data_IF_608931921805
#
_entry.id   IF_608931921805
#
_cell.length_a   1.000
_cell.length_b   1.000
_cell.length_c   1.000
_cell.angle_alpha   90.00
_cell.angle_beta   90.00
_cell.angle_gamma   90.00
#
_symmetry.space_group_name_H-M   'P 1'
#
loop_
_entity.id
_entity.type
_entity.pdbx_description
1 polymer ?
#
# COMPACT_ATOMS: atom_id res chain seq x y z
N UNK A 1 -0.95 -4.73 15.83
CA UNK A 1 -0.45 -5.19 14.60
C UNK A 1 0.35 -4.60 13.78
N UNK A 2 -0.41 -3.35 13.11
CA UNK A 2 0.76 -2.82 11.90
C UNK A 2 1.93 -2.00 12.79
N UNK A 3 1.67 -1.63 13.89
CA UNK A 3 3.01 -1.57 14.57
C UNK A 3 4.18 -2.04 14.37
N UNK A 4 4.35 -3.63 13.76
CA UNK A 4 5.24 -4.65 14.20
C UNK A 4 5.66 -4.70 12.87
N UNK A 5 4.74 -4.26 11.93
CA UNK A 5 5.26 -3.81 10.40
C UNK A 5 5.87 -2.73 10.08
N UNK A 6 5.30 -1.57 10.65
CA UNK A 6 5.87 -0.61 10.92
C UNK A 6 7.40 -0.63 11.38
N UNK A 7 7.96 -1.44 12.25
CA UNK A 7 8.81 -1.67 12.91
C UNK A 7 10.00 -2.68 11.89
N UNK A 8 9.65 -3.22 11.15
CA UNK A 8 10.58 -4.21 10.11
C UNK A 8 10.42 -3.35 8.88
N UNK A 9 9.94 -2.25 8.14
CA UNK A 9 10.07 -1.65 7.40
C UNK A 9 10.59 -0.22 7.50
N UNK A 10 10.90 0.15 9.01
CA UNK A 10 11.87 0.80 8.87
C UNK A 10 13.47 1.11 8.56
N UNK A 11 14.00 0.09 9.30
CA UNK A 11 15.16 0.03 8.96
C UNK A 11 15.55 0.06 7.64
N UNK A 12 14.44 -0.78 6.78
CA UNK A 12 14.79 -0.91 5.07
C UNK A 12 14.70 0.36 4.72
N UNK A 13 14.21 1.53 5.00
CA UNK A 13 14.03 2.84 4.46
C UNK A 13 15.45 3.49 4.75
N UNK A 14 15.77 3.12 5.97
CA UNK A 14 16.71 4.17 6.84
C UNK A 14 16.07 5.47 7.06
N UNK A 15 16.69 6.65 6.14
CA UNK A 15 16.85 7.88 6.52
C UNK A 15 16.05 8.86 5.23
N UNK A 16 16.17 7.59 4.14
CA UNK A 16 15.75 7.76 2.87
C UNK A 16 13.76 8.25 3.01
N UNK A 17 13.16 9.28 1.54
CA UNK A 17 11.87 9.27 1.62
C UNK A 17 10.76 8.32 1.43
N UNK A 18 11.65 7.61 0.33
CA UNK A 18 11.33 6.21 -0.50
C UNK A 18 12.57 5.19 -0.36
N UNK A 19 11.65 3.90 -0.33
CA UNK A 19 13.33 2.86 -0.72
C UNK A 19 12.23 1.54 -1.71
N UNK A 20 13.17 1.38 -2.43
CA UNK A 20 12.79 0.05 -3.69
C UNK A 20 12.92 -1.25 -2.61
N UNK A 21 12.03 -2.50 -2.31
CA UNK A 21 12.34 -3.46 -1.99
C UNK A 21 13.34 -4.23 -2.91
N UNK A 22 13.74 -5.58 -2.51
CA UNK A 22 14.43 -6.48 -3.48
C UNK A 22 13.08 -7.38 -4.06
N UNK A 23 11.74 -7.66 -3.61
CA UNK A 23 10.72 -7.70 -4.02
C UNK A 23 10.37 -6.53 -5.57
N UNK A 24 10.18 -7.16 -6.70
CA UNK A 24 9.65 -6.46 -7.74
C UNK A 24 8.14 -5.87 -7.24
N UNK A 25 8.18 -4.24 -7.31
CA UNK A 25 7.04 -3.64 -7.40
C UNK A 25 5.95 -3.38 -6.07
N UNK A 26 7.02 -3.60 -5.01
CA UNK A 26 6.93 -3.41 -3.44
C UNK A 26 8.20 -1.90 -3.26
N UNK A 27 7.07 -1.23 -3.12
CA UNK A 27 7.71 -0.17 -2.80
C UNK A 27 7.69 0.86 -1.01
N UNK A 28 8.35 1.45 -0.82
CA UNK A 28 8.55 1.67 1.14
C UNK A 28 8.64 3.12 0.49
N UNK A 29 7.81 4.10 1.78
CA UNK A 29 7.73 5.37 2.00
C UNK A 29 8.24 5.82 3.28
N UNK A 30 8.77 6.72 4.13
CA UNK A 30 8.95 7.20 4.57
C UNK A 30 8.71 8.66 4.97
N UNK A 31 8.03 9.57 5.85
CA UNK A 31 8.25 11.35 5.99
C UNK A 31 8.07 11.35 7.46
N UNK A 32 9.31 12.39 7.85
CA UNK A 32 9.38 12.48 9.08
C UNK A 32 8.37 13.99 9.29
N UNK A 33 8.17 14.79 8.76
CA UNK A 33 7.40 15.67 8.64
C UNK A 33 5.99 15.49 8.13
N UNK A 34 4.62 15.99 8.63
CA UNK A 34 3.54 16.55 7.71
C UNK A 34 3.82 17.63 6.69
N UNK A 35 2.96 16.81 5.28
CA UNK A 35 3.11 17.74 4.24
C UNK A 35 1.77 19.26 4.48
N UNK A 36 2.83 20.23 4.34
CA UNK A 36 2.09 21.62 4.35
C UNK A 36 1.24 22.23 2.72
N UNK A 37 1.32 21.35 2.25
CA UNK A 37 0.65 21.34 1.26
C UNK A 37 0.66 19.78 0.39
N UNK A 38 0.00 19.85 -0.72
CA UNK A 38 -0.57 18.64 -2.04
C UNK A 38 0.21 18.50 -2.30
N UNK A 39 1.01 17.51 -3.38
CA UNK A 39 2.07 17.01 -4.28
C UNK A 39 1.01 16.43 -5.42
N UNK A 40 1.38 16.72 -6.34
CA UNK A 40 0.61 15.98 -7.84
C UNK A 40 1.57 14.48 -8.05
N UNK A 41 0.61 13.38 -8.80
CA UNK A 41 1.31 11.95 -8.94
C UNK A 41 0.32 11.26 -9.73
N UNK A 42 0.61 10.67 -10.79
CA UNK A 42 -0.26 9.29 -10.88
C UNK A 42 -0.10 8.32 -10.19
N UNK A 43 -0.72 7.58 -9.75
CA UNK A 43 -1.26 6.66 -8.93
C UNK A 43 -1.48 5.64 -10.00
N UNK A 44 -0.65 4.37 -9.92
CA UNK A 44 -0.62 3.37 -10.74
C UNK A 44 -1.53 1.91 -9.80
N UNK A 45 -2.03 1.26 -10.56
CA UNK A 45 -2.94 0.42 -10.17
C UNK A 45 -1.71 -0.82 -8.78
N UNK A 46 -2.12 -0.62 -7.88
CA UNK A 46 -1.84 -0.62 -6.46
C UNK A 46 -2.72 -0.57 -5.18
N UNK A 47 -1.96 -1.83 -4.20
CA UNK A 47 -2.54 -1.45 -2.64
C UNK A 47 -1.62 -0.62 -1.80
N UNK A 48 -1.80 0.22 -1.72
CA UNK A 48 -1.38 1.29 -0.41
C UNK A 48 -1.76 0.97 0.53
N UNK A 49 -0.71 1.01 1.75
CA UNK A 49 -0.84 0.82 3.13
C UNK A 49 -0.30 1.66 3.81
N UNK A 50 -0.94 2.13 4.99
CA UNK A 50 -0.41 2.89 6.25
C UNK A 50 -0.38 2.29 6.92
N UNK A 51 1.02 2.24 7.66
CA UNK A 51 1.42 1.99 9.04
C UNK A 51 1.96 2.47 9.89
N UNK A 52 2.22 3.64 10.04
CA UNK A 52 2.41 4.65 10.99
C UNK A 52 1.77 6.14 10.51
N UNK A 53 1.13 6.30 10.80
CA UNK A 53 0.85 8.25 10.63
C UNK A 53 -0.61 8.59 9.45
N UNK A 54 -0.82 9.18 8.97
CA UNK A 54 -1.94 9.15 7.71
C UNK A 54 -1.43 9.60 6.72
N UNK A 55 -2.78 9.48 5.60
CA UNK A 55 -2.17 10.23 4.54
C UNK A 55 -3.62 10.47 3.76
N UNK A 56 -3.62 11.51 2.89
CA UNK A 56 -4.95 11.66 1.93
C UNK A 56 -4.18 11.94 0.40
N UNK A 57 -5.11 11.18 -0.27
CA UNK A 57 -5.25 11.34 -1.62
C UNK A 57 -6.39 11.83 -2.50
N UNK A 58 -6.38 12.63 -3.53
CA UNK A 58 -7.37 13.25 -3.57
C UNK A 58 -7.60 13.31 -5.30
N UNK A 59 -8.71 12.89 -5.77
CA UNK A 59 -8.83 12.08 -6.94
C UNK A 59 -10.05 13.25 -7.65
N UNK A 60 -9.96 14.31 -8.87
CA UNK A 60 -10.76 15.58 -8.71
C UNK A 60 -11.81 16.24 -7.62
N UNK A 61 -12.52 15.86 -6.76
CA UNK A 61 -13.46 16.39 -6.32
C UNK A 61 -13.52 15.45 -5.19
N UNK A 62 -13.00 13.99 -5.17
CA UNK A 62 -13.13 12.71 -4.19
C UNK A 62 -11.77 13.04 -3.46
N UNK A 63 -12.22 13.11 -1.89
CA UNK A 63 -10.84 12.95 -1.40
C UNK A 63 -10.82 11.73 -0.42
N UNK A 64 -9.79 10.73 0.24
CA UNK A 64 -9.66 9.64 0.35
C UNK A 64 -8.64 9.56 1.48
N UNK A 65 -8.96 10.09 2.60
CA UNK A 65 -8.29 10.16 4.09
C UNK A 65 -7.88 8.74 4.65
N UNK A 66 -6.91 8.10 4.80
CA UNK A 66 -6.51 6.69 5.58
C UNK A 66 -5.34 6.68 6.17
N UNK A 67 -6.11 5.80 7.00
CA UNK A 67 -4.28 5.53 8.41
C UNK A 67 -4.50 3.90 8.62
N UNK A 68 -3.57 3.23 9.51
CA UNK A 68 -3.26 2.15 9.75
C UNK A 68 -4.42 1.05 9.84
N UNK A 69 -5.86 2.04 9.68
CA UNK A 69 -7.36 0.77 9.44
C UNK A 69 -7.56 0.90 8.06
N UNK A 70 -7.02 1.21 7.28
CA UNK A 70 -7.57 1.09 5.88
C UNK A 70 -6.37 1.21 5.02
N UNK A 71 -6.95 0.64 3.99
CA UNK A 71 -5.56 0.49 2.38
C UNK A 71 -6.33 1.60 1.26
N UNK A 72 -5.81 1.82 0.80
CA UNK A 72 -6.32 2.30 -0.92
C UNK A 72 -5.78 1.25 -1.75
N UNK A 73 -6.92 1.02 -2.79
CA UNK A 73 -6.93 0.40 -3.89
C UNK A 73 -7.36 0.99 -5.10
N UNK A 74 -6.22 0.96 -6.13
CA UNK A 74 -6.03 1.59 -6.98
C UNK A 74 -5.77 0.64 -8.47
N UNK A 75 -7.07 1.02 -9.59
CA UNK A 75 -7.21 -0.31 -10.54
C UNK A 75 -6.91 -0.11 -11.78
N UNK A 76 -6.84 1.42 -11.93
CA UNK A 76 -6.32 2.14 -13.01
C UNK A 76 -5.54 3.45 -13.12
N UNK A 77 -4.72 3.90 -13.69
CA UNK A 77 -3.41 5.04 -13.38
C UNK A 77 -4.31 5.87 -13.54
N UNK A 78 -4.34 6.94 -12.42
CA UNK A 78 -5.27 8.70 -11.91
C UNK A 78 -4.49 9.04 -11.97
N UNK A 79 -4.68 10.29 -12.21
CA UNK A 79 -3.97 11.34 -11.62
C UNK A 79 -4.22 12.34 -10.68
N UNK A 80 -3.95 12.06 -9.48
CA UNK A 80 -4.32 12.19 -8.22
C UNK A 80 -3.39 13.82 -7.40
N UNK A 81 -3.91 13.97 -6.40
CA UNK A 81 -2.88 14.60 -4.89
C UNK A 81 -3.09 13.76 -3.90
N UNK A 82 -1.79 14.35 -3.81
CA UNK A 82 -1.46 13.30 -2.09
C UNK A 82 -0.68 13.97 -1.15
N UNK A 83 -1.28 13.93 -0.07
CA UNK A 83 -0.79 14.50 1.14
C UNK A 83 -0.23 13.93 2.35
N UNK A 84 0.77 13.60 2.94
CA UNK A 84 0.82 13.18 4.40
C UNK A 84 0.44 14.01 5.13
N UNK A 85 -0.21 13.35 6.26
CA UNK A 85 -1.26 14.06 7.04
C UNK A 85 -0.61 14.28 8.19
N UNK A 86 0.04 13.35 8.96
CA UNK A 86 0.32 13.19 10.37
C UNK A 86 1.57 12.11 10.15
N UNK A 87 2.83 13.18 10.46
CA UNK A 87 4.12 12.50 11.13
C UNK A 87 5.11 13.46 11.81
N UNK A 88 6.13 12.77 12.07
CA UNK A 88 6.69 13.58 13.20
C UNK A 88 8.13 12.67 13.45
N UNK A 89 9.43 13.64 13.78
CA UNK A 89 10.27 12.68 13.81
C UNK A 89 10.63 11.99 14.58
N UNK A 90 9.81 11.51 15.77
CA UNK A 90 9.74 10.39 16.62
C UNK A 90 8.21 9.26 16.25
N UNK A 91 7.67 9.62 15.17
CA UNK A 91 6.46 8.65 14.46
C UNK A 91 6.48 9.43 13.25
N UNK A 92 7.35 9.24 12.61
CA UNK A 92 7.90 9.05 11.21
C UNK A 92 5.80 8.73 10.65
N UNK A 93 5.98 9.17 9.34
CA UNK A 93 4.65 8.56 8.58
C UNK A 93 5.55 7.48 8.01
N UNK A 94 5.17 6.49 7.78
CA UNK A 94 5.35 4.71 7.28
C UNK A 94 4.58 3.95 6.71
N UNK A 95 4.74 3.92 5.39
CA UNK A 95 3.80 3.29 4.20
C UNK A 95 4.12 2.40 3.35
N UNK A 96 3.78 1.51 2.70
CA UNK A 96 3.98 0.54 1.47
C UNK A 96 3.05 1.09 0.90
N UNK A 97 3.51 0.30 -0.68
CA UNK A 97 2.63 0.23 -1.70
C UNK A 97 3.13 -1.25 -2.93
N UNK A 98 1.92 -1.84 -3.04
CA UNK A 98 2.30 -3.24 -3.78
C UNK A 98 1.78 -3.32 -5.06
N UNK A 99 2.36 -2.91 -6.49
CA UNK A 99 2.03 -2.25 -7.35
C UNK A 99 1.34 -3.65 -8.06
N UNK A 100 0.23 -3.85 -8.90
CA UNK A 100 -0.40 -4.45 -9.28
C UNK A 100 -0.33 -5.05 -10.68
N UNK A 101 0.15 -6.31 -11.27
CA UNK A 101 0.27 -7.00 -12.18
C UNK A 101 -1.34 -7.28 -12.25
N UNK A 102 -1.93 -5.98 -13.40
CA UNK A 102 -3.30 -6.50 -13.58
C UNK A 102 -3.89 -7.97 -14.66
N UNK A 103 -2.67 -7.97 -14.87
CA UNK A 103 -2.83 -9.68 -16.31
C UNK A 103 -2.91 -10.46 -15.04
N UNK A 104 -2.52 -11.02 -14.36
CA UNK A 104 -1.87 -11.83 -13.13
C UNK A 104 -3.29 -11.58 -11.92
N UNK A 105 -4.13 -10.47 -11.87
CA UNK A 105 -5.08 -10.45 -10.77
C UNK A 105 -6.28 -11.05 -12.35
N UNK A 106 -6.39 -10.44 -13.62
CA UNK A 106 -6.99 -10.82 -14.14
C UNK A 106 -8.09 -12.87 -14.02
N UNK A 107 -6.11 -13.93 -13.84
CA UNK A 107 -6.17 -15.10 -13.97
C UNK A 107 -6.90 -15.04 -12.37
N UNK A 108 -6.64 -14.77 -11.32
CA UNK A 108 -6.83 -14.88 -10.13
C UNK A 108 -8.77 -14.71 -9.59
N UNK A 109 -8.66 -13.78 -10.42
CA UNK A 109 -10.62 -13.04 -10.20
C UNK A 109 -11.05 -14.10 -11.01
N UNK A 110 -10.65 -14.85 -12.25
CA UNK A 110 -11.26 -15.79 -12.97
C UNK A 110 -11.91 -17.00 -12.39
N UNK A 111 -10.99 -17.57 -10.89
CA UNK A 111 -11.06 -18.38 -10.34
C UNK A 111 -11.80 -18.43 -9.11
N UNK A 112 -12.33 -17.13 -9.04
CA UNK A 112 -13.91 -16.79 -7.74
C UNK A 112 -15.10 -17.25 -8.51
N UNK A 113 -15.64 -18.03 -7.39
CA UNK A 113 -16.55 -18.27 -7.72
C UNK A 113 -17.63 -16.93 -8.08
N UNK A 114 -18.40 -17.08 -9.12
CA UNK A 114 -19.23 -15.96 -9.62
C UNK A 114 -20.35 -15.52 -8.95
N UNK A 115 -21.04 -15.95 -8.16
CA UNK A 115 -21.69 -16.17 -6.37
C UNK A 115 -21.28 -15.44 -5.14
N UNK A 116 -19.46 -15.43 -5.14
CA UNK A 116 -18.90 -14.49 -4.41
C UNK A 116 -19.02 -13.29 -4.85
N UNK A 117 -18.87 -13.49 -5.97
CA UNK A 117 -18.52 -11.98 -6.63
C UNK A 117 -19.58 -10.87 -6.35
N UNK A 118 -19.23 -9.84 -5.52
CA UNK A 118 -20.01 -8.68 -4.99
C UNK A 118 -20.35 -7.92 -6.33
N UNK A 119 -21.29 -7.69 -6.86
CA UNK A 119 -22.04 -6.79 -8.09
C UNK A 119 -22.39 -5.61 -7.43
N UNK A 120 -21.68 -4.71 -6.67
CA UNK A 120 -21.35 -3.43 -6.28
C UNK A 120 -20.67 -2.46 -7.33
N UNK A 121 -21.59 -1.73 -7.58
CA UNK A 121 -21.17 -0.17 -8.67
C UNK A 121 -19.77 0.29 -8.25
N UNK A 122 -18.45 -0.01 -7.84
CA UNK A 122 -17.50 0.67 -7.79
C UNK A 122 -17.01 1.43 -9.31
N UNK A 123 -18.29 2.23 -9.70
CA UNK A 123 -17.55 3.38 -10.60
C UNK A 123 -16.30 4.09 -10.59
N UNK A 124 -14.94 3.66 -9.52
CA UNK A 124 -14.07 4.80 -9.08
C UNK A 124 -12.96 3.64 -9.63
N UNK A 125 -12.04 4.28 -9.97
CA UNK A 125 -11.02 3.30 -10.08
C UNK A 125 -9.67 3.45 -9.16
N UNK A 126 -10.32 4.23 -7.92
CA UNK A 126 -9.55 4.24 -6.74
C UNK A 126 -10.78 3.84 -5.20
N UNK A 127 -10.40 2.80 -4.51
CA UNK A 127 -11.07 2.84 -3.61
C UNK A 127 -10.63 2.71 -2.05
N UNK A 128 -11.12 2.92 -1.07
CA UNK A 128 -10.62 2.58 0.03
C UNK A 128 -11.17 1.51 0.75
N UNK A 129 -10.54 0.48 1.66
CA UNK A 129 -10.93 -1.00 1.92
C UNK A 129 -10.75 -0.97 3.59
N UNK A 130 -11.09 -1.39 4.23
CA UNK A 130 -10.68 -2.15 5.35
C UNK A 130 -9.83 -2.67 5.67
N UNK A 131 -8.68 -2.29 6.51
CA UNK A 131 -7.56 -3.29 6.36
C UNK A 131 -7.86 -4.39 7.96
N UNK A 132 -7.68 -5.85 7.02
CA UNK A 132 -7.77 -6.82 8.48
C UNK A 132 -7.07 -7.68 8.05
N UNK A 133 -7.14 -7.95 9.47
CA UNK A 133 -6.24 -9.48 10.18
C UNK A 133 -5.33 -10.17 9.43
N UNK A 134 -6.01 -10.94 8.11
CA UNK A 134 -5.57 -11.73 7.26
C UNK A 134 -4.48 -11.14 6.42
N UNK A 135 -5.50 -9.36 5.35
CA UNK A 135 -4.75 -8.50 4.77
C UNK A 135 -2.85 -8.52 5.39
N UNK A 136 -3.38 -7.98 6.65
CA UNK A 136 -1.93 -7.13 7.36
C UNK A 136 -0.87 -8.72 7.63
N UNK A 137 -1.43 -9.91 7.60
CA UNK A 137 -0.53 -10.96 7.89
C UNK A 137 0.02 -11.63 6.62
N UNK A 138 -0.63 -11.72 5.48
CA UNK A 138 -0.24 -11.26 4.00
C UNK A 138 0.73 -10.45 3.74
N UNK A 139 0.84 -9.30 4.11
CA UNK A 139 1.39 -8.62 4.06
C UNK A 139 3.04 -8.18 5.00
N UNK A 140 2.73 -8.55 6.10
CA UNK A 140 3.46 -9.50 7.43
C UNK A 140 4.93 -10.31 6.42
N UNK A 141 4.44 -11.50 6.30
CA UNK A 141 4.96 -12.63 5.34
C UNK A 141 5.71 -11.76 4.42
N UNK A 142 5.09 -11.11 3.57
CA UNK A 142 6.09 -10.13 2.57
C UNK A 142 7.24 -9.99 2.51
N UNK A 143 6.90 -8.82 3.71
CA UNK A 143 8.14 -8.02 3.93
C UNK A 143 9.07 -9.01 5.17
N UNK A 144 8.55 -10.26 5.51
CA UNK A 144 9.70 -11.21 6.13
C UNK A 144 10.16 -12.07 4.64
N UNK A 145 10.54 -11.88 3.78
CA UNK A 145 10.96 -12.48 2.39
C UNK A 145 11.77 -11.55 2.30
N UNK A 146 11.79 -10.30 2.46
CA UNK A 146 12.70 -9.26 2.17
C UNK A 146 13.90 -9.38 3.01
N UNK A 147 13.63 -9.69 4.11
CA UNK A 147 14.96 -9.76 4.73
C UNK A 147 15.72 -11.24 4.47
N UNK A 148 15.00 -12.35 4.31
CA UNK A 148 15.82 -13.88 3.87
C UNK A 148 15.30 -13.82 2.48
N UNK A 149 16.57 -13.16 1.80
CA UNK A 149 16.89 -13.14 0.18
C UNK A 149 16.68 -14.58 -0.51
N UNK A 150 17.65 -15.74 0.27
CA UNK A 150 17.27 -16.80 0.28
C UNK A 150 16.57 -17.68 -0.28
N UNK A 151 15.19 -17.37 0.69
CA UNK A 151 13.67 -18.39 0.37
C UNK A 151 13.23 -17.25 -0.42
N UNK A 152 13.59 -16.57 -1.07
CA UNK A 152 12.27 -15.33 -2.36
C UNK A 152 12.26 -16.53 -3.10
N UNK A 153 13.14 -17.63 -3.79
CA UNK A 153 12.79 -18.59 -4.93
C UNK A 153 12.13 -19.45 -4.61
N UNK A 154 11.65 -19.75 -3.81
CA UNK A 154 10.78 -20.97 -3.24
C UNK A 154 9.61 -20.17 -2.63
N UNK A 155 9.73 -19.03 -2.11
CA UNK A 155 8.30 -18.39 -1.50
C UNK A 155 7.94 -17.75 -2.20
N UNK A 156 8.11 -17.18 -3.37
CA UNK A 156 7.34 -16.35 -3.88
C UNK A 156 6.63 -16.68 -4.87
N UNK A 157 6.32 -17.62 -5.50
CA UNK A 157 5.45 -18.14 -6.09
C UNK A 157 4.24 -18.63 -5.59
N UNK A 158 4.62 -18.50 -3.99
CA UNK A 158 2.54 -18.96 -3.03
C UNK A 158 1.88 -17.88 -2.66
#
# INVERSE_FOLDING_TARGET
>A
MSAALADKIAPLIGQQETADSVIEDLFFYRQTQAATSCSMCVVEPSIALVLQGAKSMTLGEDVFKYDPHKYLITSIDLPAKMQVLEAKDDAPYLGLVLKLDLAMLGELISQIPLDKLNKQSLNKGMTLGEMTEPLLNAFTRLIELVDDPESMPVLAPL
#
